data_IF_319748521093
#
_entry.id   IF_319748521093
#
_cell.length_a   1.000
_cell.length_b   1.000
_cell.length_c   1.000
_cell.angle_alpha   90.00
_cell.angle_beta   90.00
_cell.angle_gamma   90.00
#
_symmetry.space_group_name_H-M   'P 1'
#
loop_
_entity.id
_entity.type
_entity.pdbx_description
1 polymer ?
#
# COMPACT_ATOMS: atom_id res chain seq x y z
N UNK A 1 5.95 -5.75 -14.37
CA UNK A 1 6.64 -6.37 -13.01
C UNK A 1 5.48 -6.53 -11.91
N UNK A 2 5.45 -7.55 -11.51
CA UNK A 2 4.27 -8.38 -11.08
C UNK A 2 4.35 -8.14 -9.31
N UNK A 3 4.03 -7.98 -8.42
CA UNK A 3 3.45 -7.74 -6.70
C UNK A 3 3.76 -9.55 -6.62
N UNK A 4 4.50 -9.90 -5.21
CA UNK A 4 4.42 -11.22 -4.57
C UNK A 4 3.38 -11.34 -3.57
N UNK A 5 2.56 -12.03 -3.79
CA UNK A 5 1.89 -12.41 -2.26
C UNK A 5 2.18 -13.69 -1.54
N UNK A 6 2.07 -13.24 -0.59
CA UNK A 6 2.37 -14.47 0.66
C UNK A 6 0.77 -14.78 1.61
N UNK A 7 0.48 -15.84 2.05
CA UNK A 7 -0.46 -16.21 2.97
C UNK A 7 -0.33 -16.25 3.79
N UNK A 8 0.85 -16.26 4.61
CA UNK A 8 0.78 -16.52 6.27
C UNK A 8 1.77 -15.78 6.63
N UNK A 9 2.03 -14.18 6.83
CA UNK A 9 0.31 -13.67 7.14
C UNK A 9 0.45 -13.06 5.70
N UNK A 10 -1.13 -12.85 5.35
CA UNK A 10 -1.34 -12.14 4.27
C UNK A 10 -0.34 -10.80 3.63
N UNK A 11 0.54 -11.15 2.74
CA UNK A 11 1.41 -10.16 2.49
C UNK A 11 1.33 -9.70 0.89
N UNK A 12 1.27 -8.46 0.81
CA UNK A 12 1.66 -8.08 -0.78
C UNK A 12 2.83 -7.04 -0.63
N UNK A 13 3.79 -7.88 -1.76
CA UNK A 13 4.92 -7.35 -1.53
C UNK A 13 5.40 -6.98 -2.94
N UNK A 14 5.31 -5.27 -3.48
CA UNK A 14 5.20 -4.29 -4.72
C UNK A 14 6.52 -3.70 -4.71
N UNK A 15 7.17 -3.84 -3.99
CA UNK A 15 8.41 -3.04 -4.07
C UNK A 15 9.05 -3.28 -5.37
N UNK A 16 9.95 -1.74 -5.37
CA UNK A 16 11.12 -2.00 -5.91
C UNK A 16 10.37 -2.47 -7.80
N UNK A 17 9.45 -2.08 -8.42
CA UNK A 17 8.60 -2.37 -9.09
C UNK A 17 8.13 -1.07 -10.42
N UNK A 18 8.66 0.18 -10.01
CA UNK A 18 8.87 1.28 -10.41
C UNK A 18 7.26 1.87 -10.72
N UNK A 19 6.34 1.59 -9.90
CA UNK A 19 4.78 1.83 -9.74
C UNK A 19 4.65 3.45 -9.53
N UNK A 20 4.21 4.43 -10.75
CA UNK A 20 3.65 5.74 -10.45
C UNK A 20 2.49 5.57 -9.85
N UNK A 21 1.18 4.68 -8.77
CA UNK A 21 0.38 4.64 -8.53
C UNK A 21 0.13 3.11 -7.76
N UNK A 22 -0.26 3.14 -6.78
CA UNK A 22 -0.80 2.25 -6.03
C UNK A 22 -1.51 0.98 -6.66
N UNK A 23 -0.82 0.08 -6.83
CA UNK A 23 -1.92 -1.03 -7.48
C UNK A 23 -3.34 -1.10 -7.65
N UNK A 24 -4.25 -1.14 -8.64
CA UNK A 24 -5.73 -1.36 -7.91
C UNK A 24 -6.69 -3.03 -7.23
N UNK A 25 -5.46 -4.20 -7.90
CA UNK A 25 -5.99 -4.84 -7.37
C UNK A 25 -5.07 -5.42 -6.46
N UNK A 26 -5.77 -5.49 -5.19
CA UNK A 26 -5.20 -5.58 -4.20
C UNK A 26 -5.39 -6.76 -3.51
N UNK A 27 -5.67 -7.82 -3.16
CA UNK A 27 -6.55 -8.80 -2.55
C UNK A 27 -6.83 -7.70 -0.64
N UNK A 28 -8.46 -8.22 -0.69
CA UNK A 28 -9.12 -7.15 0.63
C UNK A 28 -8.41 -7.61 1.75
N UNK A 29 -8.08 -8.85 2.32
CA UNK A 29 -7.46 -9.80 3.15
C UNK A 29 -6.00 -9.28 3.51
N UNK A 30 -5.63 -8.61 2.51
CA UNK A 30 -3.88 -8.09 2.51
C UNK A 30 -3.86 -7.03 4.00
N UNK A 31 -3.09 -7.69 5.06
CA UNK A 31 -2.75 -7.33 6.05
C UNK A 31 -1.29 -6.22 5.90
N UNK A 32 -0.15 -6.86 5.45
CA UNK A 32 1.18 -6.35 4.91
C UNK A 32 0.91 -5.82 3.72
N UNK A 33 1.30 -4.25 3.38
CA UNK A 33 1.68 -4.33 1.77
C UNK A 33 2.46 -3.34 2.07
N UNK A 34 3.63 -3.81 1.15
CA UNK A 34 5.26 -3.32 0.66
C UNK A 34 5.00 -2.23 -0.27
N UNK A 35 5.06 -1.43 -0.83
CA UNK A 35 5.02 -0.55 -1.49
C UNK A 35 6.57 0.63 -2.23
N UNK A 36 7.73 0.46 -0.90
CA UNK A 36 8.60 1.00 -0.69
C UNK A 36 9.75 1.15 -2.15
N UNK A 37 10.38 2.34 -2.38
CA UNK A 37 11.29 2.03 -3.62
C UNK A 37 10.31 2.24 -5.20
N UNK A 38 9.51 2.79 -4.99
CA UNK A 38 8.21 2.74 -6.44
C UNK A 38 8.51 4.69 -6.85
N UNK A 39 7.58 4.74 -7.64
CA UNK A 39 7.00 6.10 -8.58
C UNK A 39 6.30 7.01 -7.58
N UNK A 40 5.53 6.27 -6.70
CA UNK A 40 3.86 7.08 -6.44
C UNK A 40 4.25 8.16 -5.85
N UNK A 41 3.47 9.19 -6.55
CA UNK A 41 2.94 10.38 -6.62
C UNK A 41 1.95 10.76 -5.37
N UNK A 42 0.87 9.87 -5.64
CA UNK A 42 -0.47 10.52 -5.32
C UNK A 42 -0.93 9.49 -4.35
N UNK A 43 -1.72 9.54 -3.07
CA UNK A 43 -2.51 8.61 -2.62
C UNK A 43 -4.27 9.06 -2.21
N UNK A 44 -5.11 8.46 -2.66
CA UNK A 44 -6.15 8.77 -2.64
C UNK A 44 -6.84 7.80 -1.67
N UNK A 45 -8.41 8.49 -0.72
CA UNK A 45 -9.24 7.70 -0.52
C UNK A 45 -9.71 6.29 -0.88
N UNK A 46 -9.70 4.84 -0.24
CA UNK A 46 -10.47 3.78 -0.68
C UNK A 46 -9.48 3.18 -1.49
N UNK A 47 -7.75 4.04 -1.46
CA UNK A 47 -7.02 2.94 -1.85
C UNK A 47 -6.33 1.48 -1.64
N UNK A 48 -6.85 1.84 -0.34
CA UNK A 48 -5.73 0.61 1.04
C UNK A 48 -7.37 -0.10 1.86
N UNK A 49 -7.14 -1.29 1.90
CA UNK A 49 -8.12 -1.99 2.84
C UNK A 49 -8.02 -1.79 4.00
N UNK A 50 -9.23 -1.99 4.67
CA UNK A 50 -8.92 -1.75 5.96
C UNK A 50 -8.20 -2.72 7.33
N UNK A 51 -8.40 -3.98 6.76
CA UNK A 51 -7.21 -4.61 7.00
C UNK A 51 -6.15 -4.55 7.56
N UNK A 52 -5.19 -3.81 6.97
CA UNK A 52 -3.80 -3.49 6.99
C UNK A 52 -3.43 -2.99 8.31
N UNK A 53 -2.83 -4.02 8.68
CA UNK A 53 -1.41 -3.47 9.72
C UNK A 53 -0.33 -2.98 9.83
N UNK A 54 0.21 -3.01 8.20
CA UNK A 54 1.43 -2.50 8.04
C UNK A 54 1.53 -2.05 6.67
N UNK A 55 1.78 -0.78 6.29
CA UNK A 55 2.55 -0.27 4.95
C UNK A 55 3.25 0.45 5.04
N UNK A 56 4.09 0.00 3.79
CA UNK A 56 5.39 0.67 3.77
C UNK A 56 5.78 1.87 2.35
N UNK A 57 5.53 2.80 2.54
CA UNK A 57 5.41 3.80 1.50
C UNK A 57 6.25 4.77 1.19
N UNK A 58 7.91 4.01 1.88
CA UNK A 58 9.01 5.28 1.85
C UNK A 58 9.79 4.87 0.46
N UNK A 59 10.98 5.38 0.54
CA UNK A 59 11.60 5.88 -1.01
C UNK A 59 10.67 5.74 -2.51
N UNK A 60 9.40 6.69 -2.26
CA UNK A 60 8.98 6.98 -3.39
C UNK A 60 8.56 8.80 -3.52
N UNK A 61 7.57 9.26 -4.77
CA UNK A 61 8.15 10.58 -5.04
C UNK A 61 6.43 10.77 -4.48
N UNK A 62 5.99 10.85 -3.45
CA UNK A 62 4.94 11.34 -2.87
C UNK A 62 4.86 12.86 -2.70
N UNK A 63 3.92 13.45 -3.25
CA UNK A 63 3.79 14.64 -3.21
C UNK A 63 2.15 15.12 -3.16
N UNK A 64 1.74 14.47 -3.06
CA UNK A 64 0.06 14.42 -2.75
C UNK A 64 -0.87 13.63 -2.39
N UNK A 65 -1.16 13.71 -0.64
CA UNK A 65 -1.82 12.76 -0.23
C UNK A 65 -3.15 13.29 0.30
N UNK A 66 -4.36 12.84 0.10
CA UNK A 66 -5.38 13.20 -0.65
C UNK A 66 -6.55 12.96 1.05
N UNK A 67 -6.82 13.91 1.63
CA UNK A 67 -7.54 13.84 2.84
C UNK A 67 -8.83 12.69 3.06
N UNK A 68 -8.45 12.15 4.06
CA UNK A 68 -9.08 10.74 4.28
C UNK A 68 -8.45 9.46 3.54
N UNK A 69 -7.36 9.73 3.10
CA UNK A 69 -6.64 8.70 2.21
C UNK A 69 -6.57 7.62 3.57
N UNK A 70 -5.84 7.69 4.77
CA UNK A 70 -5.91 6.92 5.74
C UNK A 70 -6.94 6.21 6.51
N UNK A 71 -8.09 7.28 6.37
CA UNK A 71 -9.12 7.21 7.34
C UNK A 71 -10.10 5.54 7.66
N UNK A 72 -9.72 4.48 6.64
CA UNK A 72 -10.53 3.28 7.05
C UNK A 72 -9.18 2.42 7.51
N UNK A 73 -8.20 2.68 7.82
CA UNK A 73 -6.92 1.68 8.21
C UNK A 73 -7.54 1.78 9.72
N UNK A 74 -8.47 1.52 10.48
CA UNK A 74 -8.68 1.65 11.81
C UNK A 74 -7.42 0.16 12.55
N UNK A 75 -7.21 -0.57 11.61
CA UNK A 75 -6.52 -1.72 12.65
C UNK A 75 -4.57 -1.54 11.43
N UNK A 76 -4.20 0.19 11.51
CA UNK A 76 -2.93 0.12 11.01
C UNK A 76 -2.45 0.57 12.47
N UNK A 77 -1.11 -0.27 12.68
CA UNK A 77 0.02 -0.07 13.59
C UNK A 77 1.11 0.57 13.22
N UNK A 78 1.58 0.08 11.79
CA UNK A 78 2.67 0.64 10.96
C UNK A 78 2.70 1.35 9.93
N UNK A 79 2.98 2.48 9.69
CA UNK A 79 2.91 3.27 8.27
C UNK A 79 4.73 3.76 8.03
#
# INVERSE_FOLDING_TARGET
MLCTCYSSPPTVSCQANNFSSVPLSLPPSTQRLFLQNNLIRTLRPGTFGPNLLTLWLFSNNLSTIYPGTFRHLQALEEL
#
